data_IF_393018471436
#
_entry.id   IF_393018471436
#
_cell.length_a   1.000
_cell.length_b   1.000
_cell.length_c   1.000
_cell.angle_alpha   90.00
_cell.angle_beta   90.00
_cell.angle_gamma   90.00
#
_symmetry.space_group_name_H-M   'P 1'
#
loop_
_entity.id
_entity.type
_entity.pdbx_description
1 polymer ?
#
# COMPACT_ATOMS: atom_id res chain seq x y z
N UNK A 1 7.64 -2.51 -57.19
CA UNK A 1 6.62 -3.39 -56.17
C UNK A 1 6.80 -3.43 -54.78
N UNK A 2 6.72 -2.44 -53.66
CA UNK A 2 7.38 -2.27 -52.54
C UNK A 2 5.94 -2.77 -51.67
N UNK A 3 6.42 -3.83 -50.96
CA UNK A 3 5.51 -4.37 -50.04
C UNK A 3 6.26 -4.07 -48.82
N UNK A 4 5.50 -2.68 -48.36
CA UNK A 4 6.03 -2.37 -46.84
C UNK A 4 4.68 -3.17 -45.88
N UNK A 5 5.54 -4.61 -45.52
CA UNK A 5 4.77 -5.16 -44.44
C UNK A 5 4.77 -4.66 -43.17
N UNK A 6 3.79 -4.00 -43.05
CA UNK A 6 3.25 -3.33 -41.65
C UNK A 6 3.79 -4.08 -40.44
N UNK A 7 4.46 -4.03 -39.94
CA UNK A 7 5.11 -4.94 -38.27
C UNK A 7 3.96 -4.11 -37.46
N UNK A 8 3.22 -3.93 -37.50
CA UNK A 8 1.87 -3.49 -36.26
C UNK A 8 1.82 -4.12 -35.12
N UNK A 9 2.92 -4.32 -34.10
CA UNK A 9 3.17 -4.66 -32.45
C UNK A 9 2.00 -4.52 -32.29
N UNK A 10 1.15 -5.45 -31.70
CA UNK A 10 0.04 -5.18 -31.24
C UNK A 10 0.51 -4.29 -29.89
N UNK A 11 -0.46 -3.53 -29.44
CA UNK A 11 -0.28 -2.83 -28.37
C UNK A 11 -1.23 -3.78 -27.40
N UNK A 12 -0.36 -3.98 -26.18
CA UNK A 12 -1.10 -4.87 -25.36
C UNK A 12 -1.79 -4.07 -24.23
N UNK A 13 -3.45 -4.27 -24.22
CA UNK A 13 -4.22 -2.95 -23.56
C UNK A 13 -4.35 -3.91 -21.92
N UNK A 14 -3.35 -2.92 -21.52
CA UNK A 14 -3.52 -2.86 -19.91
C UNK A 14 -5.07 -2.08 -19.37
N UNK A 15 -6.22 -3.18 -19.13
CA UNK A 15 -7.16 -2.68 -18.15
C UNK A 15 -6.83 -2.44 -17.03
N UNK A 16 -6.57 -0.95 -16.62
CA UNK A 16 -7.00 -0.91 -15.07
C UNK A 16 -8.05 -0.48 -14.37
N UNK A 17 -8.26 -0.67 -13.09
CA UNK A 17 -9.56 -0.79 -12.02
C UNK A 17 -8.60 0.39 -11.29
N UNK A 18 -9.13 1.15 -10.72
CA UNK A 18 -9.76 1.80 -9.56
C UNK A 18 -10.37 1.92 -8.93
N UNK A 19 -10.07 1.51 -7.45
CA UNK A 19 -11.21 1.05 -6.51
C UNK A 19 -11.05 2.23 -5.44
N UNK A 20 -12.70 2.88 -4.81
CA UNK A 20 -11.74 4.05 -3.59
C UNK A 20 -11.57 3.20 -2.87
N UNK A 21 -10.66 3.87 -1.83
CA UNK A 21 -9.94 2.92 -0.69
C UNK A 21 -11.18 2.46 1.12
N UNK A 22 -11.63 3.10 0.40
CA UNK A 22 -13.23 2.72 1.76
C UNK A 22 -13.90 1.39 1.31
N UNK A 23 -13.78 0.66 -0.33
CA UNK A 23 -14.67 0.27 -0.39
C UNK A 23 -13.44 -1.45 -0.13
N UNK A 24 -12.02 -0.86 -0.10
CA UNK A 24 -11.13 -2.34 0.57
C UNK A 24 -10.86 -2.18 1.97
N UNK A 25 -11.41 -3.80 2.21
CA UNK A 25 -11.43 -3.85 3.93
C UNK A 25 -9.80 -4.65 4.27
N UNK A 26 -8.92 -5.03 2.87
CA UNK A 26 -8.34 -5.95 4.00
C UNK A 26 -7.33 -6.00 1.97
N UNK A 27 -5.70 -5.76 2.68
CA UNK A 27 -4.37 -5.87 1.46
C UNK A 27 -3.80 -6.93 1.81
N UNK A 28 -3.94 -7.58 0.49
CA UNK A 28 -3.03 -9.01 0.46
C UNK A 28 -1.57 -8.38 1.48
N UNK A 29 -0.85 -9.06 1.65
CA UNK A 29 0.44 -9.04 2.69
C UNK A 29 1.65 -9.80 2.15
N UNK A 30 2.29 -9.55 2.39
CA UNK A 30 3.63 -10.80 1.94
C UNK A 30 5.26 -10.05 2.69
N UNK A 31 5.85 -11.27 2.61
CA UNK A 31 7.05 -10.40 3.27
C UNK A 31 8.21 -9.40 2.72
N UNK A 32 7.62 -9.04 1.48
CA UNK A 32 8.53 -8.20 0.75
C UNK A 32 7.75 -6.70 1.77
N UNK A 33 6.91 -6.54 1.75
CA UNK A 33 5.78 -5.72 2.35
C UNK A 33 6.53 -5.90 4.02
N UNK A 34 6.73 -6.35 4.49
CA UNK A 34 7.06 -6.80 5.85
C UNK A 34 8.03 -6.23 5.74
N UNK A 35 9.27 -6.69 5.19
CA UNK A 35 10.68 -6.10 5.25
C UNK A 35 10.85 -4.68 5.00
N UNK A 36 9.87 -3.82 4.23
CA UNK A 36 9.97 -2.69 3.56
C UNK A 36 9.76 -1.49 4.87
N UNK A 37 7.92 -2.36 5.65
CA UNK A 37 8.26 -1.94 6.78
C UNK A 37 8.62 -1.66 7.61
N UNK A 38 9.68 -2.87 8.13
CA UNK A 38 10.66 -2.67 8.94
C UNK A 38 11.89 -1.85 8.70
N UNK A 39 12.06 -1.51 7.30
CA UNK A 39 13.34 -0.92 6.87
C UNK A 39 12.92 0.74 7.39
N UNK A 40 11.51 1.28 6.79
CA UNK A 40 10.79 2.20 7.48
C UNK A 40 11.15 2.76 8.94
N UNK A 41 10.33 1.77 9.45
CA UNK A 41 10.25 2.03 10.86
C UNK A 41 11.79 2.26 11.74
N UNK A 42 12.84 1.54 11.18
CA UNK A 42 13.92 1.71 11.45
C UNK A 42 14.12 1.63 12.83
N UNK A 43 15.06 2.42 13.67
CA UNK A 43 15.19 2.09 14.70
C UNK A 43 14.03 2.59 15.89
N UNK A 44 12.69 3.09 15.50
CA UNK A 44 11.80 3.61 16.21
C UNK A 44 10.87 1.94 16.47
N UNK A 45 11.28 2.05 18.12
CA UNK A 45 10.45 0.61 18.58
C UNK A 45 8.85 0.40 18.52
N UNK A 46 8.97 -0.73 17.72
CA UNK A 46 7.31 -1.10 17.83
C UNK A 46 6.01 -0.85 18.68
N UNK A 47 6.38 -0.67 20.12
CA UNK A 47 5.71 -0.23 20.51
C UNK A 47 5.36 0.92 20.76
N UNK A 48 6.34 2.24 20.71
CA UNK A 48 6.16 3.56 20.57
C UNK A 48 5.52 3.70 18.89
N UNK A 49 5.13 2.95 17.61
CA UNK A 49 4.19 2.79 16.66
C UNK A 49 3.18 2.87 17.54
N UNK A 50 2.98 1.68 18.04
CA UNK A 50 1.45 1.12 18.69
C UNK A 50 0.73 1.75 19.36
N UNK A 51 2.15 2.79 20.36
CA UNK A 51 0.72 3.92 21.08
C UNK A 51 0.65 4.79 20.09
N UNK A 52 1.61 5.29 19.38
CA UNK A 52 1.22 6.26 18.23
C UNK A 52 -0.30 6.07 17.24
N UNK A 53 -0.31 4.70 16.99
CA UNK A 53 -1.49 4.85 16.29
C UNK A 53 -2.92 4.30 17.68
N UNK A 54 -2.58 4.25 18.37
CA UNK A 54 -4.22 4.05 19.38
C UNK A 54 -3.87 5.61 19.51
N UNK A 55 -3.11 6.52 19.72
CA UNK A 55 -3.31 7.95 19.82
C UNK A 55 -4.09 8.10 18.79
N UNK A 56 -4.39 7.64 17.36
CA UNK A 56 -4.90 8.45 16.11
C UNK A 56 -6.45 7.11 15.87
N UNK A 57 -6.66 6.51 16.84
CA UNK A 57 -7.60 5.65 17.23
C UNK A 57 -7.84 4.27 16.30
N UNK A 58 -6.46 4.15 15.99
CA UNK A 58 -6.33 2.82 15.79
C UNK A 58 -5.50 1.42 16.70
N UNK A 59 -6.58 0.46 16.96
CA UNK A 59 -5.73 -0.25 17.95
C UNK A 59 -4.86 -1.38 17.06
N UNK A 60 -3.59 -1.53 17.12
CA UNK A 60 -2.53 -2.00 16.20
C UNK A 60 -1.62 -2.40 17.63
N UNK A 61 -1.07 -3.50 17.84
CA UNK A 61 -0.42 -3.96 19.24
C UNK A 61 1.07 -4.22 18.61
N UNK A 62 2.03 -4.06 19.21
CA UNK A 62 3.35 -4.23 19.08
C UNK A 62 3.77 -5.36 18.10
N UNK A 63 3.10 -6.63 18.77
CA UNK A 63 3.37 -8.15 18.04
C UNK A 63 2.43 -8.23 16.73
N UNK A 64 1.50 -7.23 16.64
CA UNK A 64 0.98 -7.57 15.33
C UNK A 64 2.03 -6.67 14.21
N UNK A 65 2.60 -5.39 14.78
CA UNK A 65 3.89 -4.96 13.98
C UNK A 65 4.79 -5.63 13.76
N UNK A 66 4.65 -6.77 14.58
CA UNK A 66 6.17 -7.76 14.52
C UNK A 66 5.72 -8.80 13.33
N UNK A 67 4.77 -9.23 13.21
CA UNK A 67 3.72 -9.83 12.50
C UNK A 67 3.90 -9.54 11.36
N UNK A 68 3.31 -8.29 11.36
CA UNK A 68 4.23 -7.44 10.24
C UNK A 68 5.03 -7.24 9.12
N UNK A 69 6.28 -6.94 10.24
CA UNK A 69 7.45 -7.20 9.82
C UNK A 69 7.70 -8.74 9.42
N UNK A 70 7.74 -9.52 10.04
CA UNK A 70 8.03 -10.93 9.90
C UNK A 70 7.35 -11.77 8.58
N UNK A 71 5.97 -10.85 7.97
CA UNK A 71 5.40 -11.93 6.66
C UNK A 71 4.71 -12.84 7.53
N UNK A 72 4.35 -12.90 9.00
CA UNK A 72 3.19 -14.12 9.38
C UNK A 72 1.87 -13.80 8.99
N UNK A 73 1.88 -12.04 9.13
CA UNK A 73 0.24 -11.70 8.81
C UNK A 73 0.03 -12.17 6.96
N UNK A 74 -0.84 -12.47 6.65
CA UNK A 74 -1.52 -12.24 5.28
C UNK A 74 -2.17 -11.74 4.48
N UNK A 75 -2.16 -10.64 5.37
CA UNK A 75 -3.33 -9.32 5.31
C UNK A 75 -3.15 -8.52 6.28
N UNK A 76 -3.23 -7.31 5.61
CA UNK A 76 -3.17 -6.06 7.17
C UNK A 76 -5.07 -5.45 6.46
N UNK A 77 -5.66 -4.47 7.22
CA UNK A 77 -6.72 -3.87 7.11
C UNK A 77 -6.04 -2.40 6.51
N UNK A 78 -7.46 -1.54 5.73
CA UNK A 78 -6.61 -0.58 5.29
C UNK A 78 -6.11 0.53 6.15
N UNK A 79 -7.14 0.39 7.68
CA UNK A 79 -6.92 1.65 8.21
C UNK A 79 -5.70 1.35 9.07
N UNK A 80 -4.96 0.09 9.43
CA UNK A 80 -3.91 -0.32 9.59
C UNK A 80 -3.14 0.23 8.93
N UNK A 81 -2.85 -0.18 8.06
CA UNK A 81 -2.12 0.36 6.72
C UNK A 81 -1.34 1.84 6.82
N UNK A 82 -3.17 2.70 6.46
CA UNK A 82 -3.23 3.78 6.32
C UNK A 82 -2.53 4.74 7.65
N UNK A 83 -3.06 4.03 8.99
CA UNK A 83 -2.42 4.88 10.03
C UNK A 83 -0.72 4.26 10.58
N UNK A 84 -0.19 3.15 9.45
CA UNK A 84 1.09 2.95 10.03
C UNK A 84 1.65 3.76 9.55
N UNK A 85 1.29 4.08 7.57
CA UNK A 85 2.21 4.80 6.55
C UNK A 85 2.02 6.57 7.43
N UNK A 86 0.95 7.06 8.08
CA UNK A 86 1.26 8.30 8.52
C UNK A 86 1.86 8.72 9.52
N UNK A 87 1.77 7.51 10.73
CA UNK A 87 2.73 7.43 11.78
C UNK A 87 4.84 7.16 11.16
N UNK A 88 4.69 6.79 10.46
CA UNK A 88 5.95 6.53 9.82
C UNK A 88 6.06 7.55 8.85
N UNK A 89 5.42 8.83 8.33
CA UNK A 89 5.47 9.91 7.15
C UNK A 89 6.01 9.11 6.20
N UNK A 90 5.61 8.08 5.56
CA UNK A 90 5.53 7.45 4.24
C UNK A 90 4.27 7.17 3.48
N UNK A 91 4.64 6.89 2.10
CA UNK A 91 3.29 6.63 1.59
C UNK A 91 2.73 5.56 1.12
N UNK A 92 1.64 4.66 1.06
CA UNK A 92 1.17 3.52 1.04
C UNK A 92 2.01 2.32 -0.06
N UNK A 93 2.43 3.12 -1.40
CA UNK A 93 3.31 2.74 -2.34
C UNK A 93 4.68 2.31 -1.56
N UNK A 94 5.00 3.06 -0.85
CA UNK A 94 6.85 2.78 -0.31
C UNK A 94 6.81 1.69 0.82
N UNK A 95 5.50 1.03 1.00
CA UNK A 95 5.17 -0.51 1.93
C UNK A 95 4.98 -1.47 0.41
N UNK A 96 4.01 -1.10 -0.32
CA UNK A 96 3.42 -2.05 -1.03
C UNK A 96 3.37 -1.58 -2.48
N UNK A 97 4.24 -1.97 -2.97
CA UNK A 97 4.68 -0.95 -4.27
C UNK A 97 3.53 -1.78 -5.82
N UNK A 98 2.47 -2.27 -5.60
CA UNK A 98 1.16 -2.51 -5.93
C UNK A 98 0.16 -1.77 -5.78
N UNK A 99 0.56 -0.88 -4.68
CA UNK A 99 -0.61 0.15 -4.56
C UNK A 99 -0.46 1.27 -5.55
N UNK A 100 -0.81 1.94 -5.99
CA UNK A 100 -0.69 3.19 -6.66
C UNK A 100 -1.58 4.45 -6.53
N UNK A 101 -1.37 5.10 -5.78
CA UNK A 101 -2.02 6.05 -5.59
C UNK A 101 -2.06 7.89 -5.84
N UNK A 102 -3.10 7.92 -6.57
CA UNK A 102 -3.57 9.13 -8.06
C UNK A 102 -3.97 10.30 -7.05
N UNK A 103 -3.90 11.52 -7.17
CA UNK A 103 -4.58 12.59 -6.56
C UNK A 103 -5.67 12.91 -7.58
N UNK A 104 -7.08 12.78 -6.84
CA UNK A 104 -7.98 12.70 -8.53
C UNK A 104 -8.74 14.12 -7.56
N UNK A 105 -8.39 15.24 -8.97
CA UNK A 105 -9.21 16.52 -8.59
C UNK A 105 -10.39 16.58 -8.67
N UNK A 106 -11.07 16.81 -7.40
CA UNK A 106 -12.37 16.41 -7.69
C UNK A 106 -13.32 17.60 -8.50
N UNK A 107 -13.26 18.21 -9.85
CA UNK A 107 -13.82 18.67 -10.72
C UNK A 107 -14.71 17.62 -11.13
N UNK A 108 -15.89 17.05 -10.89
CA UNK A 108 -17.40 16.62 -11.25
C UNK A 108 -18.18 18.13 -11.52
N UNK A 109 -17.93 18.68 -12.66
CA UNK A 109 -19.53 19.36 -12.81
C UNK A 109 -20.46 18.24 -13.05
N UNK A 110 -21.50 18.41 -12.62
CA UNK A 110 -22.55 17.75 -12.97
C UNK A 110 -23.50 18.59 -14.16
#
# INVERSE_FOLDING_TARGET
>A
MSSDSANIKAEKLVKLIMVHLNWVVLIAWNKECGERLKNARGKTARRKIASEMELLGVDCSQEYIRKLETGDASSVSTSILLTLCKVLNIEPFDLCPGIVSTEFQKNFVL
#
